data_IF_209987225910
#
_entry.id   IF_209987225910
#
_cell.length_a   1.000
_cell.length_b   1.000
_cell.length_c   1.000
_cell.angle_alpha   90.00
_cell.angle_beta   90.00
_cell.angle_gamma   90.00
#
_symmetry.space_group_name_H-M   'P 1'
#
loop_
_entity.id
_entity.type
_entity.pdbx_description
1 polymer ?
#
# COMPACT_ATOMS: atom_id res chain seq x y z
N UNK A 1 -28.48 -14.71 16.22
CA UNK A 1 -27.70 -16.12 16.19
C UNK A 1 -26.84 -15.64 17.14
N UNK A 2 -26.37 -16.48 17.94
CA UNK A 2 -25.01 -16.56 18.88
C UNK A 2 -24.05 -16.48 18.40
N UNK A 3 -23.27 -15.62 18.46
CA UNK A 3 -21.36 -14.91 18.50
C UNK A 3 -20.46 -16.13 19.46
N UNK A 4 -19.55 -16.36 18.96
CA UNK A 4 -17.97 -17.05 19.57
C UNK A 4 -18.15 -16.24 20.82
N UNK A 5 -18.07 -15.30 20.67
CA UNK A 5 -18.18 -13.79 21.45
C UNK A 5 -18.91 -13.60 22.79
N UNK A 6 -20.14 -14.55 22.56
CA UNK A 6 -21.18 -14.12 23.69
C UNK A 6 -20.86 -15.14 24.67
N UNK A 7 -20.03 -15.89 24.89
CA UNK A 7 -19.19 -16.98 25.82
C UNK A 7 -18.67 -16.40 26.01
N UNK A 8 -17.55 -15.67 25.35
CA UNK A 8 -16.39 -15.24 25.97
C UNK A 8 -16.27 -14.57 27.40
N UNK A 9 -15.58 -15.25 28.23
CA UNK A 9 -15.26 -14.78 29.71
C UNK A 9 -13.48 -14.49 29.60
N UNK A 10 -13.36 -13.16 29.99
CA UNK A 10 -12.38 -12.74 29.92
C UNK A 10 -11.11 -13.71 30.95
N UNK A 11 -10.52 -13.94 31.30
CA UNK A 11 -9.32 -14.33 31.92
C UNK A 11 -8.57 -14.05 32.27
N UNK A 12 -7.56 -12.78 31.23
CA UNK A 12 -6.75 -12.64 31.70
C UNK A 12 -7.42 -10.99 31.40
N UNK A 13 -5.74 -10.31 32.04
CA UNK A 13 -5.97 -8.63 32.34
C UNK A 13 -4.96 -8.50 30.83
N UNK A 14 -4.88 -9.12 29.54
CA UNK A 14 -3.83 -8.78 28.79
C UNK A 14 -4.35 -9.55 27.87
N UNK A 15 -4.01 -9.13 26.45
CA UNK A 15 -4.24 -9.80 25.15
C UNK A 15 -2.92 -9.88 24.31
N UNK A 16 -2.82 -10.49 24.10
CA UNK A 16 -1.66 -11.39 23.04
C UNK A 16 -2.05 -11.61 21.66
N UNK A 17 -1.56 -10.74 20.56
CA UNK A 17 -2.04 -10.70 19.56
C UNK A 17 -0.64 -11.31 18.70
N UNK A 18 -0.99 -12.54 18.05
CA UNK A 18 0.64 -12.96 17.17
C UNK A 18 0.08 -12.44 15.46
N UNK A 19 0.37 -11.94 15.14
CA UNK A 19 0.60 -11.49 13.26
C UNK A 19 1.50 -12.57 12.64
N UNK A 20 0.99 -13.62 12.06
CA UNK A 20 1.76 -14.60 11.46
C UNK A 20 2.85 -14.04 10.10
N UNK A 21 2.08 -12.41 9.52
CA UNK A 21 2.35 -12.13 8.20
C UNK A 21 3.84 -11.32 8.59
N UNK A 22 4.67 -12.27 7.75
CA UNK A 22 6.13 -11.29 7.72
C UNK A 22 6.95 -12.41 9.53
N UNK A 23 6.41 -12.80 10.22
CA UNK A 23 7.14 -13.69 11.26
C UNK A 23 6.50 -15.37 11.35
N UNK A 24 5.96 -15.88 10.60
CA UNK A 24 5.40 -17.23 10.48
C UNK A 24 5.55 -17.68 9.00
N UNK A 25 5.29 -16.43 7.69
CA UNK A 25 5.31 -16.89 6.56
C UNK A 25 5.85 -15.40 5.67
N UNK A 26 6.70 -16.08 4.65
CA UNK A 26 7.15 -14.46 3.99
C UNK A 26 6.56 -14.04 3.09
N UNK A 27 5.21 -13.64 3.55
CA UNK A 27 4.53 -13.28 2.56
C UNK A 27 4.14 -11.58 2.67
N UNK A 28 5.40 -10.88 3.12
CA UNK A 28 5.34 -9.10 3.27
C UNK A 28 6.22 -8.79 2.18
N UNK A 29 7.35 -9.41 1.81
CA UNK A 29 8.22 -9.55 0.83
C UNK A 29 7.42 -9.80 -1.11
N UNK A 30 7.08 -10.74 -0.57
CA UNK A 30 5.91 -10.95 -2.09
C UNK A 30 5.38 -10.17 -2.26
N UNK A 31 4.13 -9.52 -1.49
CA UNK A 31 3.45 -8.51 -2.00
C UNK A 31 4.22 -7.30 -2.19
N UNK A 32 5.31 -6.46 -2.00
CA UNK A 32 6.04 -5.64 -2.28
C UNK A 32 6.65 -5.96 -3.55
N UNK A 33 7.14 -6.93 -3.65
CA UNK A 33 7.56 -7.53 -5.07
C UNK A 33 6.70 -7.71 -6.43
N UNK A 34 5.75 -8.68 -6.19
CA UNK A 34 4.33 -8.94 -7.21
C UNK A 34 3.02 -8.11 -6.85
N UNK A 35 2.92 -6.89 -6.34
CA UNK A 35 1.87 -6.35 -6.29
C UNK A 35 1.91 -4.91 -6.03
N UNK A 36 2.50 -4.66 -5.05
CA UNK A 36 2.89 -2.73 -4.83
C UNK A 36 3.54 -2.51 -6.06
N UNK A 37 4.88 -2.47 -5.73
CA UNK A 37 5.33 -1.95 -6.76
C UNK A 37 5.16 -1.67 -8.07
N UNK A 38 4.43 -3.11 -8.53
CA UNK A 38 4.05 -3.05 -9.72
C UNK A 38 2.81 -2.60 -9.96
N UNK A 39 1.79 -2.23 -9.51
CA UNK A 39 0.77 -1.55 -9.37
C UNK A 39 1.19 -0.10 -9.46
N UNK A 40 2.00 0.64 -8.87
CA UNK A 40 2.40 1.76 -8.88
C UNK A 40 3.20 2.11 -10.58
N UNK A 41 4.19 1.18 -10.79
CA UNK A 41 4.44 1.25 -12.03
C UNK A 41 2.85 1.60 -13.12
N UNK A 42 2.41 0.64 -13.15
CA UNK A 42 1.35 0.20 -14.13
C UNK A 42 0.19 1.57 -13.92
N UNK A 43 -0.01 2.03 -12.63
CA UNK A 43 -1.24 3.23 -12.13
C UNK A 43 -0.44 4.49 -13.26
N UNK A 44 1.08 4.72 -12.51
CA UNK A 44 1.66 6.07 -13.51
C UNK A 44 2.09 5.95 -14.71
N UNK A 45 2.23 4.58 -15.17
CA UNK A 45 2.97 4.83 -16.93
C UNK A 45 3.89 4.52 -16.69
N UNK A 46 4.82 4.32 -15.55
CA UNK A 46 6.35 4.45 -15.23
C UNK A 46 6.92 3.31 -15.80
N UNK A 47 6.71 2.87 -17.08
CA UNK A 47 7.89 1.65 -17.67
C UNK A 47 9.14 1.96 -18.01
N UNK A 48 9.33 3.23 -18.63
CA UNK A 48 10.77 3.26 -19.08
C UNK A 48 11.22 3.26 -17.74
N UNK A 49 11.42 3.14 -16.47
CA UNK A 49 12.29 3.27 -15.66
C UNK A 49 12.05 1.67 -14.58
N UNK A 50 11.05 0.95 -14.98
CA UNK A 50 10.43 0.16 -14.21
C UNK A 50 11.25 -0.76 -13.02
N UNK A 51 12.38 -1.29 -13.86
CA UNK A 51 13.49 -2.06 -13.05
C UNK A 51 13.96 -0.93 -11.89
N UNK A 52 14.42 0.13 -11.88
CA UNK A 52 15.08 1.07 -11.09
C UNK A 52 14.22 1.59 -9.89
N UNK A 53 12.65 2.13 -10.06
CA UNK A 53 11.87 2.26 -9.89
C UNK A 53 11.03 1.14 -8.81
N UNK A 54 11.27 0.01 -9.99
CA UNK A 54 10.89 -1.13 -8.06
C UNK A 54 11.65 -1.43 -7.27
N UNK A 55 13.12 -1.35 -7.76
CA UNK A 55 14.69 -1.41 -6.78
C UNK A 55 14.14 -0.38 -5.34
N UNK A 56 14.11 0.75 -5.71
CA UNK A 56 13.96 1.84 -5.22
C UNK A 56 12.46 1.45 -4.10
N UNK A 57 11.39 1.05 -4.62
CA UNK A 57 9.84 1.07 -3.76
C UNK A 57 10.29 -0.23 -2.97
N UNK A 58 11.18 -1.21 -3.16
CA UNK A 58 11.93 -2.11 -2.60
C UNK A 58 12.23 -1.71 -0.98
N UNK A 59 13.26 -0.62 -1.52
CA UNK A 59 14.13 -0.60 -0.59
C UNK A 59 13.39 0.79 0.13
N UNK A 60 12.58 1.64 -0.09
CA UNK A 60 11.89 2.20 0.79
C UNK A 60 11.10 1.55 1.82
N UNK A 61 10.25 0.59 1.14
CA UNK A 61 9.35 -0.27 1.82
C UNK A 61 9.76 -1.71 2.61
N UNK A 62 10.92 -1.85 2.37
CA UNK A 62 11.72 -3.24 2.96
C UNK A 62 12.90 -2.98 3.54
N UNK A 63 13.38 -2.36 3.41
CA UNK A 63 15.11 -2.17 3.51
C UNK A 63 15.90 -1.14 4.48
N UNK A 64 15.20 -0.17 4.42
CA UNK A 64 15.22 1.32 5.49
C UNK A 64 14.49 1.50 6.30
N UNK A 65 14.68 2.55 7.78
CA UNK A 65 14.22 2.94 8.18
C UNK A 65 12.61 3.08 8.14
N UNK A 66 12.07 3.22 6.63
CA UNK A 66 10.98 3.50 6.34
C UNK A 66 10.10 1.97 6.66
N UNK A 67 11.14 1.03 6.50
CA UNK A 67 10.37 -0.42 6.55
C UNK A 67 8.76 -0.55 7.58
N UNK A 68 7.70 -0.82 6.87
CA UNK A 68 6.12 -0.87 7.55
C UNK A 68 5.55 0.15 7.50
N UNK A 69 6.26 0.82 6.93
CA UNK A 69 5.11 2.56 6.76
C UNK A 69 4.00 2.20 6.17
N UNK A 70 2.83 3.21 6.66
CA UNK A 70 1.68 3.07 5.71
C UNK A 70 1.72 3.15 4.19
N UNK A 71 1.04 2.41 3.43
CA UNK A 71 1.49 1.99 2.01
C UNK A 71 1.27 3.54 1.27
N UNK A 72 0.67 4.43 1.37
CA UNK A 72 0.28 5.47 1.04
C UNK A 72 1.55 6.65 0.71
N UNK A 73 1.91 6.69 2.26
CA UNK A 73 3.53 7.07 2.69
C UNK A 73 4.43 6.72 1.97
N UNK A 74 4.76 5.15 1.42
CA UNK A 74 5.93 4.55 0.86
C UNK A 74 5.42 4.75 -0.59
N UNK A 75 4.21 5.09 -0.97
CA UNK A 75 3.78 5.65 -1.85
C UNK A 75 4.49 7.04 -2.85
N UNK A 76 4.14 7.84 -1.39
CA UNK A 76 4.43 9.19 -1.50
C UNK A 76 6.20 9.83 -2.10
N UNK A 77 7.07 8.87 -0.77
CA UNK A 77 8.05 8.78 -0.97
C UNK A 77 9.00 8.50 -2.36
N UNK A 78 8.21 7.17 -3.11
CA UNK A 78 8.37 6.49 -4.43
C UNK A 78 8.08 7.95 -5.55
N UNK A 79 6.88 8.18 -5.14
CA UNK A 79 6.78 8.82 -6.64
C UNK A 79 7.55 10.20 -6.64
N UNK A 80 7.32 10.84 -5.88
CA UNK A 80 8.55 11.78 -4.91
C UNK A 80 9.67 12.25 -5.39
N UNK A 81 10.33 10.74 -5.38
CA UNK A 81 11.79 9.98 -5.89
C UNK A 81 11.73 10.08 -7.21
N UNK A 82 11.37 9.15 -7.50
CA UNK A 82 10.96 9.60 -9.41
C UNK A 82 10.49 10.99 -9.90
N UNK A 83 9.97 11.83 -9.86
CA UNK A 83 9.48 13.01 -10.25
C UNK A 83 10.70 13.65 -10.17
N UNK A 84 11.78 13.76 -8.68
CA UNK A 84 13.28 14.29 -8.76
C UNK A 84 14.45 14.07 -9.78
N UNK A 85 14.25 12.77 -9.47
CA UNK A 85 15.47 11.82 -10.77
C UNK A 85 15.14 11.50 -11.75
N UNK A 86 14.15 11.56 -12.43
CA UNK A 86 13.44 11.54 -13.78
C UNK A 86 12.73 12.61 -14.74
N UNK A 87 13.42 13.52 -15.45
CA UNK A 87 13.56 14.38 -16.50
C UNK A 87 11.94 14.04 -17.46
N UNK A 88 11.79 12.82 -17.44
CA UNK A 88 10.90 12.41 -18.55
C UNK A 88 9.40 11.79 -17.39
N UNK A 89 9.90 11.75 -15.99
CA UNK A 89 8.24 11.37 -14.86
C UNK A 89 7.39 13.00 -14.69
N UNK A 90 6.56 12.87 -14.96
CA UNK A 90 5.93 14.40 -14.72
C UNK A 90 4.65 13.59 -13.83
N UNK A 91 4.47 14.33 -12.50
CA UNK A 91 2.90 13.46 -12.01
C UNK A 91 2.20 14.95 -11.66
N UNK A 92 1.18 14.86 -12.61
CA UNK A 92 -0.28 16.23 -12.32
C UNK A 92 -0.67 15.86 -10.68
N UNK A 93 -0.36 16.72 -10.14
CA UNK A 93 -1.35 17.36 -8.73
C UNK A 93 -0.31 16.16 -7.45
N UNK A 94 0.75 15.97 -7.91
CA UNK A 94 1.62 15.05 -7.27
C UNK A 94 1.23 15.82 -5.67
N UNK A 95 1.90 17.05 -5.63
CA UNK A 95 2.19 17.47 -4.20
C UNK A 95 0.95 17.56 -3.38
N UNK A 96 -0.68 17.69 -4.13
CA UNK A 96 -1.94 17.33 -3.22
C UNK A 96 -1.90 16.05 -2.62
N UNK A 97 -1.30 15.10 -3.50
CA UNK A 97 -1.66 13.81 -2.65
C UNK A 97 0.16 14.19 -1.62
N UNK A 98 1.08 14.23 -1.68
CA UNK A 98 1.92 14.50 -0.45
C UNK A 98 1.73 15.40 0.35
N UNK A 99 0.84 16.29 0.34
CA UNK A 99 0.37 16.90 1.43
C UNK A 99 -0.68 16.14 2.12
N UNK A 100 -1.67 15.28 1.67
CA UNK A 100 -2.52 14.56 1.97
C UNK A 100 -1.90 13.58 2.92
N UNK A 101 -1.20 12.97 2.24
CA UNK A 101 -0.42 11.82 3.65
C UNK A 101 -0.09 12.38 4.51
N UNK A 102 0.24 13.79 4.60
CA UNK A 102 1.13 14.46 5.98
C UNK A 102 -0.30 15.15 7.04
N UNK A 103 -1.38 15.67 6.18
CA UNK A 103 -1.92 16.21 7.18
C UNK A 103 -3.11 15.52 7.43
N UNK A 104 -3.87 14.29 6.74
CA UNK A 104 -4.62 13.49 6.84
C UNK A 104 -4.73 12.73 8.50
N UNK A 105 -6.00 12.53 9.10
CA UNK A 105 -6.55 11.74 10.08
C UNK A 105 -5.96 10.75 10.13
N UNK A 106 -6.32 9.67 8.89
CA UNK A 106 -6.43 8.54 8.35
C UNK A 106 -5.66 8.31 6.92
N UNK A 107 -5.17 7.17 7.10
CA UNK A 107 -4.64 6.87 5.62
C UNK A 107 -5.06 5.74 5.14
N UNK A 108 -6.18 5.59 4.24
CA UNK A 108 -7.29 4.99 3.84
C UNK A 108 -7.84 5.33 2.81
N UNK A 109 -8.35 4.10 2.12
CA UNK A 109 -9.00 4.59 0.95
C UNK A 109 -10.52 5.21 0.92
N UNK A 110 -11.03 4.85 2.25
CA UNK A 110 -12.32 5.47 2.48
C UNK A 110 -11.56 7.48 2.91
N UNK A 111 -10.61 7.41 3.52
CA UNK A 111 -10.31 8.60 3.83
C UNK A 111 -9.99 9.57 2.14
N UNK A 112 -9.71 8.36 1.45
CA UNK A 112 -9.46 9.44 -0.29
C UNK A 112 -10.58 10.05 -1.00
N UNK A 113 -11.40 8.67 -0.87
CA UNK A 113 -12.92 8.74 -1.23
C UNK A 113 -13.31 10.41 -0.74
N UNK A 114 -13.81 10.18 0.57
CA UNK A 114 -14.11 11.61 1.71
C UNK A 114 -13.27 12.85 0.72
N UNK A 115 -12.15 13.32 0.42
CA UNK A 115 -11.67 13.82 -0.37
C UNK A 115 -11.89 14.52 -1.28
N UNK A 116 -12.10 13.32 -2.44
CA UNK A 116 -12.64 12.91 -3.19
C UNK A 116 -14.05 13.97 -4.10
N UNK A 117 -14.89 13.05 -3.22
CA UNK A 117 -16.58 13.86 -2.79
C UNK A 117 -16.55 15.42 -2.85
N UNK A 118 -15.31 15.82 -2.41
CA UNK A 118 -15.72 17.23 -1.98
C UNK A 118 -14.67 18.16 -2.98
N UNK A 119 -13.49 17.45 -2.89
CA UNK A 119 -12.87 18.04 -4.49
C UNK A 119 -12.21 17.17 -5.64
N UNK A 120 -11.95 17.43 -6.54
CA UNK A 120 -11.33 17.09 -7.82
C UNK A 120 -9.60 16.99 -7.46
N UNK A 121 -9.27 15.81 -7.30
CA UNK A 121 -7.51 15.89 -7.29
C UNK A 121 -7.13 14.39 -8.33
N UNK A 122 -6.53 14.53 -9.13
CA UNK A 122 -5.63 13.49 -10.17
C UNK A 122 -4.80 12.47 -9.70
N UNK A 123 -4.33 12.91 -8.74
CA UNK A 123 -3.40 12.09 -7.80
C UNK A 123 -4.01 11.10 -6.97
N UNK A 124 -5.06 12.21 -5.83
CA UNK A 124 -5.43 11.12 -5.30
C UNK A 124 -6.61 10.35 -5.57
N UNK A 125 -6.92 10.43 -6.63
CA UNK A 125 -7.71 8.93 -7.80
C UNK A 125 -6.72 8.31 -8.21
N UNK A 126 -5.99 8.51 -8.35
CA UNK A 126 -4.81 7.37 -8.94
C UNK A 126 -4.21 6.51 -7.54
N UNK A 127 -4.04 7.20 -6.73
CA UNK A 127 -3.38 6.94 -5.21
C UNK A 127 -4.92 5.64 -4.81
N UNK A 128 -5.96 6.01 -5.08
CA UNK A 128 -7.25 5.55 -4.53
C UNK A 128 -6.90 4.32 -5.32
N UNK A 129 -6.71 4.18 -7.01
CA UNK A 129 -6.98 3.41 -8.12
C UNK A 129 -6.00 2.02 -7.71
N UNK A 130 -4.40 2.89 -7.44
CA UNK A 130 -3.34 1.78 -7.13
C UNK A 130 -3.53 1.12 -6.07
N UNK A 131 -4.18 1.50 -4.92
CA UNK A 131 -4.29 0.71 -3.31
C UNK A 131 -6.13 0.05 -4.13
N UNK A 132 -6.50 0.31 -4.76
CA UNK A 132 -7.62 -0.92 -5.15
C UNK A 132 -7.21 -2.20 -6.19
N UNK A 133 -6.06 -1.97 -6.87
CA UNK A 133 -5.21 -2.87 -7.44
C UNK A 133 -4.44 -3.52 -6.87
N UNK A 134 -4.00 -2.96 -5.89
CA UNK A 134 -2.82 -3.50 -4.86
C UNK A 134 -3.82 -4.76 -4.26
N UNK A 135 -5.06 -4.18 -3.36
CA UNK A 135 -6.04 -5.05 -2.55
C UNK A 135 -6.45 -6.40 -3.73
N UNK A 136 -6.91 -5.82 -5.06
CA UNK A 136 -7.07 -7.10 -5.90
C UNK A 136 -6.08 -8.05 -6.16
N UNK A 137 -4.81 -7.42 -6.33
CA UNK A 137 -3.50 -8.16 -6.48
C UNK A 137 -2.95 -9.24 -5.40
N UNK A 138 -3.37 -8.49 -4.47
CA UNK A 138 -2.73 -9.83 -3.19
C UNK A 138 -4.37 -10.26 -2.50
N UNK A 139 -5.03 -10.33 -3.45
CA UNK A 139 -6.58 -11.11 -3.11
C UNK A 139 -6.02 -12.45 -4.61
N UNK A 140 -5.36 -12.02 -5.07
CA UNK A 140 -5.07 -13.18 -6.62
C UNK A 140 -3.92 -13.78 -5.98
N UNK A 141 -2.92 -13.53 -5.28
CA UNK A 141 -1.84 -14.30 -4.99
C UNK A 141 -1.88 -15.46 -3.94
N UNK A 142 -2.92 -14.82 -2.27
CA UNK A 142 -3.27 -15.55 -1.69
C UNK A 142 -4.59 -16.81 -2.08
N UNK A 143 -4.99 -16.72 -3.25
CA UNK A 143 -6.21 -18.08 -3.64
C UNK A 143 -5.11 -19.06 -4.51
N UNK A 144 -4.13 -18.34 -4.59
CA UNK A 144 -2.95 -19.64 -5.61
C UNK A 144 -2.66 -21.06 -4.63
N UNK A 145 -2.51 -20.58 -3.25
CA UNK A 145 -2.42 -21.73 -2.13
C UNK A 145 -3.40 -22.96 -1.71
N UNK A 146 -4.86 -22.75 -2.71
CA UNK A 146 -5.34 -23.73 -2.23
C UNK A 146 -5.46 -25.00 -3.57
N UNK A 147 -4.36 -25.05 -4.83
CA UNK A 147 -3.97 -26.30 -5.22
C UNK A 147 -2.90 -26.83 -5.26
N UNK A 148 -2.95 -28.05 -4.14
CA UNK A 148 -2.14 -29.27 -4.64
C UNK A 148 -1.71 -29.84 -2.82
N UNK A 149 -3.06 -30.73 -3.06
CA UNK A 149 -2.31 -32.30 -1.85
C UNK A 149 -1.49 -31.80 -0.99
#
# INVERSE_FOLDING_TARGET
MSTIFDSFERKHDFLICVDSDGCAMDTMDIKHFRCFGPCMIEVWGLHAHEQELLARWNEINLYTMTRGINRFKGLAIALKEAEETYDDVQIDDLETFLRWTEITKELSNRAIEDVLAQKESKSLRMALEWSERVNVAIKKSSGRGKSSI
#
